data_IF_452266952256
#
_entry.id   IF_452266952256
#
_cell.length_a   1.000
_cell.length_b   1.000
_cell.length_c   1.000
_cell.angle_alpha   90.00
_cell.angle_beta   90.00
_cell.angle_gamma   90.00
#
_symmetry.space_group_name_H-M   'P 1'
#
loop_
_entity.id
_entity.type
_entity.pdbx_description
1 polymer ?
#
# COMPACT_ATOMS: atom_id res chain seq x y z
N UNK A 1 11.47 10.99 -0.57
CA UNK A 1 11.39 12.22 -0.93
C UNK A 1 9.51 12.51 -1.00
N UNK A 2 9.21 13.40 -0.20
CA UNK A 2 8.04 12.72 0.80
C UNK A 2 8.50 11.86 1.87
N UNK A 3 9.41 11.75 2.50
CA UNK A 3 9.51 11.40 3.36
C UNK A 3 8.70 10.93 4.85
N UNK A 4 7.27 11.02 4.23
CA UNK A 4 6.55 11.13 5.31
C UNK A 4 5.25 10.45 5.79
N UNK A 5 5.40 9.24 5.03
CA UNK A 5 4.32 8.52 5.43
C UNK A 5 5.09 7.02 4.90
N UNK A 6 6.33 6.43 4.55
CA UNK A 6 6.37 5.40 3.71
C UNK A 6 5.63 4.78 2.65
N UNK A 7 4.47 5.58 1.93
CA UNK A 7 3.38 5.01 1.61
C UNK A 7 4.02 4.72 -0.09
N UNK A 8 5.23 4.45 -0.24
CA UNK A 8 5.77 3.76 -1.79
C UNK A 8 5.41 2.60 -1.54
N UNK A 9 5.87 2.20 -0.72
CA UNK A 9 5.73 0.45 -0.51
C UNK A 9 4.34 0.30 -0.77
N UNK A 10 3.37 0.55 -0.55
CA UNK A 10 1.72 0.24 -0.59
C UNK A 10 1.74 0.41 -1.53
N UNK A 11 1.87 1.67 -2.63
CA UNK A 11 1.66 2.30 -3.78
C UNK A 11 2.52 0.74 -4.98
N UNK A 12 3.41 0.58 -4.24
CA UNK A 12 3.99 -0.64 -5.26
C UNK A 12 3.26 -1.88 -4.93
N UNK A 13 3.13 -2.43 -3.97
CA UNK A 13 2.02 -3.40 -3.82
C UNK A 13 0.85 -3.55 -4.42
N UNK A 14 -0.10 -2.32 -4.52
CA UNK A 14 -1.22 -2.19 -5.10
C UNK A 14 -0.91 -2.02 -7.11
N UNK A 15 0.34 -1.83 -7.33
CA UNK A 15 0.64 -1.93 -8.64
C UNK A 15 0.69 -2.83 -9.11
N UNK A 16 1.50 -4.14 -8.50
CA UNK A 16 1.67 -5.36 -8.67
C UNK A 16 0.58 -6.39 -8.34
N UNK A 17 -0.36 -5.71 -7.92
CA UNK A 17 -1.83 -6.29 -7.38
C UNK A 17 -2.48 -6.24 -8.72
N UNK A 18 -2.82 -5.46 -9.25
CA UNK A 18 -3.00 -4.85 -10.71
C UNK A 18 -2.78 -5.69 -11.83
N UNK A 19 -1.55 -5.79 -11.52
CA UNK A 19 -0.19 -6.36 -12.63
C UNK A 19 -0.95 -7.74 -12.84
N UNK A 20 -0.66 -8.36 -11.48
CA UNK A 20 -1.36 -9.61 -11.52
C UNK A 20 -2.80 -10.00 -11.79
N UNK A 21 -3.70 -9.54 -11.77
CA UNK A 21 -5.12 -9.14 -11.89
C UNK A 21 -5.08 -9.31 -13.26
N UNK A 22 -4.26 -8.85 -14.30
CA UNK A 22 -4.14 -8.47 -15.62
C UNK A 22 -3.71 -9.93 -16.04
N UNK A 23 -2.63 -10.25 -14.98
CA UNK A 23 -2.45 -11.57 -15.72
C UNK A 23 -3.39 -13.20 -15.26
N UNK A 24 -4.02 -12.83 -14.44
CA UNK A 24 -5.34 -13.58 -14.31
C UNK A 24 -6.22 -13.53 -15.21
N UNK A 25 -6.19 -12.20 -15.52
CA UNK A 25 -7.26 -11.95 -16.67
C UNK A 25 -7.12 -12.67 -17.78
N UNK A 26 -5.96 -12.56 -18.42
CA UNK A 26 -5.10 -12.91 -19.96
C UNK A 26 -5.29 -14.52 -19.52
N UNK A 27 -4.60 -15.48 -18.16
CA UNK A 27 -4.65 -16.87 -18.02
C UNK A 27 -5.86 -17.57 -18.30
N UNK A 28 -7.11 -16.40 -17.50
CA UNK A 28 -8.28 -17.42 -17.64
C UNK A 28 -8.68 -17.60 -18.79
N UNK A 29 -8.64 -16.55 -20.00
CA UNK A 29 -9.52 -16.22 -21.07
C UNK A 29 -8.71 -17.46 -21.89
N UNK A 30 -7.52 -17.98 -21.44
CA UNK A 30 -7.06 -19.00 -22.06
C UNK A 30 -7.21 -20.17 -21.49
N UNK A 31 -8.11 -20.32 -20.57
CA UNK A 31 -8.69 -21.47 -19.83
C UNK A 31 -7.76 -22.17 -19.14
N UNK A 32 -6.50 -21.57 -18.39
CA UNK A 32 -5.66 -21.68 -17.94
C UNK A 32 -5.80 -22.61 -16.22
N UNK A 33 -6.33 -23.82 -15.59
CA UNK A 33 -6.51 -23.86 -14.31
C UNK A 33 -5.70 -23.00 -13.38
N UNK A 34 -4.31 -22.99 -13.54
CA UNK A 34 -3.12 -22.12 -12.59
C UNK A 34 -3.75 -20.43 -12.61
N UNK A 35 -4.69 -20.06 -13.01
CA UNK A 35 -5.41 -18.72 -12.96
C UNK A 35 -5.89 -18.75 -11.49
N UNK A 36 -6.66 -19.25 -11.01
CA UNK A 36 -7.09 -19.05 -9.88
C UNK A 36 -5.99 -18.35 -8.75
N UNK A 37 -4.75 -19.30 -8.78
CA UNK A 37 -3.62 -18.71 -7.87
C UNK A 37 -2.93 -17.14 -8.52
N UNK A 38 -3.13 -16.91 -9.83
CA UNK A 38 -3.06 -15.46 -10.16
C UNK A 38 -3.76 -14.80 -9.38
N UNK A 39 -5.21 -15.30 -9.52
CA UNK A 39 -6.19 -14.34 -8.22
C UNK A 39 -5.91 -13.94 -7.33
N UNK A 40 -5.38 -15.37 -6.72
CA UNK A 40 -5.29 -15.17 -5.07
C UNK A 40 -4.07 -14.06 -4.90
N UNK A 41 -3.15 -14.09 -5.58
CA UNK A 41 -1.66 -13.33 -5.70
C UNK A 41 -2.10 -12.01 -5.56
N UNK A 42 -3.38 -11.82 -6.85
CA UNK A 42 -3.66 -10.12 -6.81
C UNK A 42 -4.42 -10.35 -5.47
N UNK A 43 -5.37 -10.49 -4.86
CA UNK A 43 -5.70 -10.32 -3.92
C UNK A 43 -5.19 -10.25 -2.52
N UNK A 44 -4.09 -11.16 -2.08
CA UNK A 44 -2.98 -11.05 -1.53
C UNK A 44 -2.28 -9.62 -1.04
N UNK A 45 -1.84 -8.90 -2.53
CA UNK A 45 -1.23 -7.73 -2.89
C UNK A 45 -1.75 -6.31 -2.38
N UNK A 46 -3.18 -6.76 -2.78
CA UNK A 46 -4.57 -5.48 -2.31
C UNK A 46 -4.48 -5.55 -0.94
N UNK A 47 -4.39 -6.81 -0.27
CA UNK A 47 -4.71 -6.67 0.69
C UNK A 47 -3.86 -6.17 1.83
N UNK A 48 -2.41 -6.49 1.81
CA UNK A 48 -1.13 -6.40 1.65
C UNK A 48 -0.76 -4.39 1.92
N UNK A 49 -1.10 -4.25 0.07
CA UNK A 49 -1.00 -2.61 0.04
C UNK A 49 -1.57 -2.04 0.93
N UNK A 50 -3.25 -2.25 0.73
CA UNK A 50 -4.13 -2.00 1.88
C UNK A 50 -3.51 -1.25 3.11
N UNK A 51 -3.06 -2.60 4.08
CA UNK A 51 -3.10 -2.44 5.28
C UNK A 51 -1.24 -1.90 5.31
N UNK A 52 -0.97 -1.89 4.20
CA UNK A 52 0.76 -0.89 4.33
C UNK A 52 0.20 0.19 4.11
N UNK A 53 -0.97 0.71 3.39
CA UNK A 53 -1.25 2.46 3.38
C UNK A 53 -1.67 3.20 4.07
N UNK A 54 -2.53 1.55 5.10
CA UNK A 54 -3.41 2.84 6.63
C UNK A 54 -2.53 2.85 7.68
N UNK A 55 -1.34 1.93 7.84
CA UNK A 55 -0.18 1.73 8.85
C UNK A 55 -0.13 3.13 8.76
N UNK A 56 0.52 4.19 7.97
CA UNK A 56 1.39 5.14 8.40
C UNK A 56 0.21 6.20 8.87
N UNK A 57 -1.37 6.14 8.18
CA UNK A 57 -2.17 6.89 8.71
C UNK A 57 -2.63 6.62 10.25
N UNK A 58 -2.76 5.29 10.69
CA UNK A 58 -3.45 5.15 11.92
C UNK A 58 -2.45 5.53 13.04
N UNK A 59 -0.73 4.88 12.47
CA UNK A 59 0.19 5.49 13.57
C UNK A 59 1.24 6.58 13.43
N UNK A 60 0.17 7.66 12.29
CA UNK A 60 0.61 8.81 12.27
C UNK A 60 0.60 9.76 13.67
N UNK A 61 1.72 10.40 14.07
CA UNK A 61 1.36 11.83 15.16
C UNK A 61 0.29 12.83 14.79
N UNK A 62 -0.38 12.97 16.12
CA UNK A 62 -0.96 13.99 16.10
C UNK A 62 -0.63 15.05 16.61
N UNK A 63 -0.98 16.13 15.73
CA UNK A 63 -0.89 17.89 16.54
C UNK A 63 -1.54 18.08 17.50
N UNK A 64 -1.07 19.76 17.87
CA UNK A 64 -2.00 19.82 18.89
C UNK A 64 -4.08 19.74 18.72
N UNK A 65 -4.09 20.12 17.29
CA UNK A 65 -4.69 20.01 17.27
C UNK A 65 -6.12 18.87 16.60
N UNK A 66 -5.46 17.64 16.81
CA UNK A 66 -5.77 16.04 16.30
C UNK A 66 -5.73 16.41 14.73
N UNK A 67 -5.08 17.07 14.32
CA UNK A 67 -4.67 16.49 12.79
C UNK A 67 -3.34 15.51 12.70
N UNK A 68 -2.97 14.90 11.57
CA UNK A 68 -2.22 13.93 11.66
C UNK A 68 -0.89 14.87 10.78
N UNK A 69 0.28 15.00 11.39
CA UNK A 69 1.39 15.61 11.26
C UNK A 69 2.25 15.19 10.29
N UNK A 70 2.15 15.63 8.75
CA UNK A 70 2.85 15.11 7.95
C UNK A 70 3.93 15.27 7.90
N UNK A 71 4.60 16.06 9.09
CA UNK A 71 6.21 16.10 9.21
C UNK A 71 7.02 15.95 10.36
N UNK A 72 7.07 14.88 11.30
CA UNK A 72 7.30 14.78 12.81
C UNK A 72 8.84 15.19 12.91
N UNK A 73 9.77 15.08 11.89
CA UNK A 73 10.88 15.47 12.22
C UNK A 73 11.26 16.81 12.19
N UNK A 74 10.72 17.66 12.22
CA UNK A 74 10.93 19.36 11.84
C UNK A 74 10.82 20.14 13.77
N UNK A 75 10.70 19.34 14.21
CA UNK A 75 10.39 19.99 15.69
C UNK A 75 11.97 19.71 16.03
N UNK A 76 12.65 21.03 15.48
CA UNK A 76 14.00 21.81 16.75
C UNK A 76 13.37 21.85 17.86
N UNK A 77 14.41 20.93 18.55
CA UNK A 77 14.90 20.84 19.77
C UNK A 77 14.27 22.71 20.15
N UNK A 78 13.56 23.24 20.71
CA UNK A 78 13.56 24.26 21.13
C UNK A 78 14.26 24.31 22.60
N UNK A 79 15.08 23.89 22.82
CA UNK A 79 16.35 24.95 24.17
C UNK A 79 17.62 24.12 24.11
#
# INVERSE_FOLDING_TARGET
>A
MIKILKLQKAVIAIILGIIALIAYKVMNVNDMESSIYMLELAGFLFIAGALLFLYPIFFAKKDKQGNVELEPEKQEEGT
#
